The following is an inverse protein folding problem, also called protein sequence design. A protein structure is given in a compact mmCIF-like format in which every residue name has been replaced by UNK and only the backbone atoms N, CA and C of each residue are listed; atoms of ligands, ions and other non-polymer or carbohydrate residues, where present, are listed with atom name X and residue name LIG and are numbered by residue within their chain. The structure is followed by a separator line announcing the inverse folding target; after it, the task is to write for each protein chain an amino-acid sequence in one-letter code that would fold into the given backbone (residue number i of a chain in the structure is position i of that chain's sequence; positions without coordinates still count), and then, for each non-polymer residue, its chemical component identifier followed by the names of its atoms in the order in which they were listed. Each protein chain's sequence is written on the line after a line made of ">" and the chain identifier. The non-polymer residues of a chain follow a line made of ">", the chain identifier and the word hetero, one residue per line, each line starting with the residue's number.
data_IF_275727729286
#
_entry.id   IF_275727729286
#
_cell.length_a   1.000
_cell.length_b   1.000
_cell.length_c   1.000
_cell.angle_alpha   90.00
_cell.angle_beta   90.00
_cell.angle_gamma   90.00
#
_symmetry.space_group_name_H-M   'P 1'
#
loop_
_entity.id
_entity.type
_entity.pdbx_description
1 polymer ?
#
# COMPACT_ATOMS: atom_id res chain seq x y z
N UNK A 1 -8.57 14.42 3.52
CA UNK A 1 -8.21 13.74 5.07
C UNK A 1 -7.46 13.72 5.04
N UNK A 2 -6.37 13.90 6.34
CA UNK A 2 -5.10 12.86 6.78
C UNK A 2 -5.38 11.76 6.01
N UNK A 3 -4.32 11.04 5.29
CA UNK A 3 -3.92 9.70 5.60
C UNK A 3 -3.37 9.21 6.58
N UNK A 4 -3.82 7.89 7.46
CA UNK A 4 -3.18 7.11 8.08
C UNK A 4 -2.99 6.06 7.99
N UNK A 5 -1.67 5.06 8.90
CA UNK A 5 -1.28 3.84 8.61
C UNK A 5 -2.38 2.86 8.79
N UNK A 6 -2.15 1.81 7.71
CA UNK A 6 -3.38 0.91 6.90
C UNK A 6 -4.50 1.71 6.18
N UNK A 7 -4.49 2.40 6.13
CA UNK A 7 -5.14 3.14 5.31
C UNK A 7 -4.73 2.79 3.78
N UNK A 8 -6.37 1.99 2.79
CA UNK A 8 -5.91 1.73 1.40
C UNK A 8 -6.22 2.79 0.72
N UNK A 9 -5.50 3.56 0.11
CA UNK A 9 -5.04 4.83 -0.67
C UNK A 9 -5.39 4.09 -1.96
N UNK A 10 -5.54 5.39 -3.43
CA UNK A 10 -5.61 5.22 -4.52
C UNK A 10 -4.63 6.55 -5.17
N UNK A 11 -3.54 6.05 -5.63
CA UNK A 11 -2.60 7.39 -5.38
C UNK A 11 -1.72 6.67 -6.60
N UNK A 12 -1.04 7.16 -7.23
CA UNK A 12 0.01 6.97 -8.55
C UNK A 12 1.57 7.03 -7.72
N UNK A 13 1.47 5.68 -8.11
CA UNK A 13 3.01 5.05 -6.93
C UNK A 13 4.18 4.60 -8.24
N UNK A 14 5.26 5.10 -8.16
CA UNK A 14 6.25 4.55 -9.10
C UNK A 14 6.33 3.26 -9.23
N UNK A 15 6.82 3.10 -10.66
CA UNK A 15 7.23 1.92 -10.75
C UNK A 15 8.34 1.89 -10.44
N UNK A 16 9.37 0.64 -9.91
CA UNK A 16 10.79 0.16 -9.61
C UNK A 16 11.95 0.53 -10.78
N UNK A 17 10.92 0.67 -11.82
CA UNK A 17 12.01 0.96 -13.51
C UNK A 17 11.51 2.02 -13.74
N UNK A 18 10.77 2.75 -13.10
CA UNK A 18 10.62 4.91 -13.47
C UNK A 18 9.39 4.66 -14.91
N UNK A 19 9.26 3.24 -14.98
CA UNK A 19 8.59 3.32 -16.84
C UNK A 19 6.95 3.83 -16.72
N UNK A 20 6.53 4.27 -15.73
CA UNK A 20 5.06 4.76 -15.62
C UNK A 20 4.46 5.20 -14.52
N UNK A 21 3.89 6.10 -14.47
CA UNK A 21 3.36 6.02 -12.98
C UNK A 21 1.74 5.86 -13.35
N UNK A 22 1.03 4.94 -13.26
CA UNK A 22 -0.09 3.98 -12.82
C UNK A 22 -0.76 4.05 -11.40
N UNK A 23 -2.12 4.77 -11.27
CA UNK A 23 -2.73 4.83 -10.46
C UNK A 23 -3.03 3.72 -9.75
N UNK A 24 -3.01 3.33 -8.54
CA UNK A 24 -2.92 1.63 -7.82
C UNK A 24 -3.68 2.33 -6.68
N UNK A 25 -3.77 0.77 -6.14
CA UNK A 25 -4.27 0.87 -4.36
C UNK A 25 -3.12 0.53 -3.76
N UNK A 26 -2.58 1.52 -3.02
CA UNK A 26 -1.42 0.94 -1.85
C UNK A 26 -1.58 1.52 -0.33
N UNK A 27 -1.33 0.74 0.32
CA UNK A 27 -1.23 1.03 1.79
C UNK A 27 -0.37 1.57 1.96
N UNK A 28 -0.77 2.25 3.45
CA UNK A 28 -0.06 3.66 3.62
C UNK A 28 0.71 2.95 5.17
N UNK A 29 2.06 2.74 5.14
CA UNK A 29 2.73 2.13 6.64
C UNK A 29 2.98 3.13 7.26
N UNK A 30 3.39 4.83 6.95
CA UNK A 30 3.67 5.69 7.70
C UNK A 30 3.66 6.96 7.42
N UNK A 31 4.26 7.85 7.67
CA UNK A 31 4.02 9.05 7.60
C UNK A 31 4.92 10.32 8.17
N UNK A 32 5.73 11.28 7.26
CA UNK A 32 6.36 12.57 8.06
C UNK A 32 5.60 13.67 7.40
N UNK A 33 4.99 13.98 8.88
CA UNK A 33 3.86 15.18 9.84
C UNK A 33 4.38 16.14 8.97
N UNK A 34 5.57 16.78 8.70
CA UNK A 34 6.38 18.09 8.23
C UNK A 34 6.23 18.43 7.12
N UNK A 35 6.67 17.36 5.81
CA UNK A 35 6.32 17.83 4.74
C UNK A 35 5.33 16.92 3.65
N UNK A 36 4.21 16.36 4.12
CA UNK A 36 3.58 15.69 4.00
C UNK A 36 3.59 14.28 3.20
N UNK A 37 4.97 13.65 2.96
CA UNK A 37 5.47 12.33 2.51
C UNK A 37 4.47 11.30 3.68
N UNK A 38 3.65 10.26 2.34
CA UNK A 38 3.13 9.20 3.06
C UNK A 38 4.57 7.94 2.77
N UNK A 39 4.68 6.73 3.28
CA UNK A 39 5.33 5.80 2.96
C UNK A 39 4.34 4.79 2.55
N UNK A 40 4.48 3.90 1.54
CA UNK A 40 3.27 3.26 1.38
C UNK A 40 3.44 1.76 0.49
N UNK A 41 2.87 1.16 0.54
CA UNK A 41 3.49 -0.44 -0.26
C UNK A 41 2.24 -1.16 -1.09
N UNK A 42 2.74 -1.01 -2.52
CA UNK A 42 1.79 -0.87 -3.61
C UNK A 42 0.89 -2.58 -3.37
N UNK A 43 -0.10 -1.97 -3.60
CA UNK A 43 -1.32 -3.55 -3.93
C UNK A 43 -1.00 -3.79 -5.70
N UNK A 44 -1.28 -5.20 -5.99
CA UNK A 44 -1.08 -5.87 -7.07
C UNK A 44 -2.76 -6.85 -7.17
N UNK A 45 -3.13 -6.96 -8.37
CA UNK A 45 -4.00 -7.79 -8.64
C UNK A 45 -3.35 -8.75 -9.35
N UNK A 46 -2.07 -8.81 -9.65
CA UNK A 46 -1.19 -9.88 -10.22
C UNK A 46 -1.00 -10.74 -9.16
N UNK A 47 -1.27 -11.91 -9.42
CA UNK A 47 -0.78 -12.81 -8.14
C UNK A 47 0.50 -12.99 -8.30
N UNK A 48 1.34 -12.92 -9.26
CA UNK A 48 2.83 -13.67 -9.67
C UNK A 48 3.81 -12.59 -9.00
N UNK A 49 3.16 -11.12 -9.22
CA UNK A 49 4.21 -9.68 -8.69
C UNK A 49 3.22 -9.51 -7.18
N UNK A 50 2.94 -10.70 -6.34
CA UNK A 50 2.28 -10.25 -5.14
C UNK A 50 3.36 -11.16 -4.01
N UNK A 51 3.94 -10.30 -3.08
CA UNK A 51 4.63 -11.25 -2.14
C UNK A 51 3.49 -11.96 -1.04
N UNK A 52 2.37 -11.66 -0.94
CA UNK A 52 1.65 -12.23 -0.69
C UNK A 52 0.08 -11.99 -0.60
N UNK A 53 -0.82 -12.57 -0.61
CA UNK A 53 -2.27 -12.28 -0.73
C UNK A 53 -2.86 -12.08 0.15
N UNK A 54 -4.23 -10.94 0.20
CA UNK A 54 -4.74 -10.17 0.88
C UNK A 54 -5.65 -11.51 1.16
N UNK A 55 -5.65 -11.86 2.61
CA UNK A 55 -7.44 -12.43 3.16
C UNK A 55 -8.59 -11.81 2.76
N UNK A 56 -8.75 -10.34 2.99
CA UNK A 56 -10.10 -9.80 3.39
C UNK A 56 -9.74 -8.56 2.28
N UNK A 57 -9.64 -8.75 1.31
CA UNK A 57 -9.22 -7.65 0.61
C UNK A 57 -10.89 -7.02 -0.05
N UNK A 58 -11.86 -7.16 0.13
CA UNK A 58 -12.99 -6.87 0.19
C UNK A 58 -13.44 -5.71 1.35
N UNK A 59 -13.01 -6.13 2.26
CA UNK A 59 -13.09 -5.92 4.06
C UNK A 59 -12.28 -4.18 3.61
N UNK A 60 -11.12 -4.04 2.55
CA UNK A 60 -10.60 -2.52 2.65
C UNK A 60 -10.80 -2.34 1.28
N UNK A 61 -12.00 -2.39 0.75
CA UNK A 61 -12.33 -1.78 -0.30
C UNK A 61 -11.79 -2.28 -1.65
N UNK A 62 -11.28 -3.10 -1.96
CA UNK A 62 -10.48 -3.78 -3.14
C UNK A 62 -11.68 -4.56 -3.76
N UNK A 63 -11.79 -4.53 -5.24
CA UNK A 63 -13.09 -4.92 -6.15
C UNK A 63 -12.48 -6.43 -6.59
N UNK A 64 -10.90 -6.88 -6.32
CA UNK A 64 -10.55 -8.06 -6.99
C UNK A 64 -9.64 -8.94 -5.61
N UNK A 65 -9.30 -9.95 -6.03
CA UNK A 65 -8.55 -10.76 -4.99
C UNK A 65 -6.90 -9.98 -5.62
N UNK A 66 -6.16 -9.51 -4.69
CA UNK A 66 -4.58 -8.82 -4.97
C UNK A 66 -4.11 -9.00 -4.11
N UNK A 67 -2.88 -8.96 -4.02
CA UNK A 67 -1.47 -8.92 -2.92
C UNK A 67 -1.00 -7.89 -2.55
N UNK A 68 0.22 -7.82 -1.68
CA UNK A 68 0.90 -6.90 -1.61
C UNK A 68 2.05 -6.93 -2.01
N UNK A 69 2.59 -6.39 -2.73
CA UNK A 69 4.11 -5.94 -3.53
C UNK A 69 4.78 -5.86 -2.31
N UNK A 70 6.03 -6.80 -2.78
CA UNK A 70 7.56 -6.33 -1.63
C UNK A 70 7.53 -5.29 -2.60
N UNK A 71 7.52 -3.57 -2.19
CA UNK A 71 7.82 -2.59 -2.85
C UNK A 71 7.72 -1.94 -1.63
N UNK A 72 8.21 -0.88 -1.25
CA UNK A 72 8.17 0.12 -0.52
C UNK A 72 8.49 1.49 -1.50
N UNK A 73 7.28 2.40 -1.52
CA UNK A 73 7.37 3.79 -1.81
C UNK A 73 7.12 5.15 -1.50
N UNK A 74 7.90 6.23 -1.09
CA UNK A 74 7.65 7.52 -0.81
C UNK A 74 6.76 8.50 -1.80
N UNK A 75 5.52 8.94 -1.29
CA UNK A 75 4.92 10.17 -2.26
C UNK A 75 4.27 10.34 -1.39
N UNK A 76 3.88 12.01 -2.04
CA UNK A 76 3.36 13.07 -1.54
C UNK A 76 2.03 12.92 -1.23
N UNK A 77 1.54 12.89 -0.10
CA UNK A 77 0.01 12.95 -0.05
C UNK A 77 -1.39 13.69 -0.41
N UNK A 78 -1.04 14.90 -0.78
CA UNK A 78 -1.25 15.13 -1.96
C UNK A 78 -1.69 15.03 -3.27
N UNK A 79 -1.12 13.77 -3.64
CA UNK A 79 -1.45 13.10 -4.84
C UNK A 79 -2.50 11.78 -4.14
N UNK A 80 -2.83 11.94 -3.24
CA UNK A 80 -3.92 10.89 -2.65
C UNK A 80 -5.11 11.20 -3.45
N UNK A 81 -5.66 10.41 -4.44
CA UNK A 81 -6.92 10.67 -5.18
C UNK A 81 -8.18 10.10 -4.18
N UNK A 82 -7.70 9.22 -3.20
CA UNK A 82 -9.12 8.84 -1.90
C UNK A 82 -8.84 7.37 -1.51
N UNK A 83 -8.86 7.92 -0.04
CA UNK A 83 -9.02 6.36 0.64
C UNK A 83 -10.19 5.57 0.05
N UNK A 84 -10.03 4.03 0.09
CA UNK A 84 -10.44 3.12 -0.49
C UNK A 84 -11.58 2.01 0.73
N UNK A 85 -10.20 2.17 1.43
CA UNK A 85 -10.61 1.37 2.85
C UNK A 85 -9.32 1.29 4.08
N UNK A 86 -9.58 0.38 4.83
CA UNK A 86 -8.49 0.34 6.03
C UNK A 86 -8.17 -1.31 5.97
N UNK A 87 -6.88 -2.09 5.86
CA UNK A 87 -6.62 -3.22 5.72
C UNK A 87 -7.30 -4.03 6.80
N UNK A 88 -7.45 -5.02 7.08
CA UNK A 88 -8.48 -6.01 8.12
C UNK A 88 -7.15 -6.14 9.58
N UNK A 89 -7.31 -6.25 10.40
CA UNK A 89 -6.32 -7.05 11.37
C UNK A 89 -5.46 -8.22 10.94
N UNK A 90 -6.17 -9.55 10.25
CA UNK A 90 -5.03 -10.03 10.32
C UNK A 90 -4.43 -9.79 8.98
N UNK A 91 -4.53 -9.03 8.35
CA UNK A 91 -3.67 -8.31 6.97
C UNK A 91 -2.52 -7.27 7.62
N UNK A 92 -3.03 -6.77 8.25
CA UNK A 92 -2.24 -5.65 9.02
C UNK A 92 -1.08 -6.30 9.84
N UNK A 93 -1.01 -7.95 10.39
CA UNK A 93 -0.43 -8.30 10.73
C UNK A 93 0.43 -8.90 10.17
N UNK A 94 0.00 -9.58 9.45
CA UNK A 94 1.22 -10.28 8.08
C UNK A 94 1.67 -9.05 7.25
N UNK A 95 1.19 -8.40 7.16
CA UNK A 95 1.98 -6.69 6.31
C UNK A 95 3.07 -6.42 7.54
N UNK A 96 2.87 -6.06 8.20
CA UNK A 96 3.98 -5.93 9.47
C UNK A 96 5.17 -6.60 9.48
N UNK A 97 4.59 -8.31 9.69
CA UNK A 97 5.61 -8.83 9.61
C UNK A 97 6.84 -9.30 8.38
N UNK A 98 5.95 -9.19 7.28
CA UNK A 98 7.18 -8.69 6.20
C UNK A 98 7.79 -7.79 5.92
N UNK A 99 7.17 -6.36 6.10
CA UNK A 99 7.97 -4.93 6.68
C UNK A 99 9.35 -5.27 7.38
N UNK A 100 9.23 -6.17 8.56
CA UNK A 100 10.14 -6.53 9.51
C UNK A 100 11.37 -7.06 8.57
N UNK A 101 10.70 -8.24 8.06
CA UNK A 101 11.65 -9.00 7.05
C UNK A 101 11.98 -8.02 6.21
N UNK A 102 11.78 -7.69 5.42
CA UNK A 102 12.38 -6.79 4.18
C UNK A 102 13.22 -5.41 4.26
N UNK A 103 13.07 -4.71 6.35
CA UNK A 103 13.59 -3.85 6.16
C UNK A 103 14.56 -4.48 7.35
N UNK A 104 15.16 -6.19 7.86
CA UNK A 104 15.90 -6.81 8.17
C UNK A 104 15.31 -6.10 9.95
N UNK A 105 14.36 -6.35 10.16
CA UNK A 105 14.13 -5.54 12.10
C UNK A 105 13.20 -6.35 12.68
#
# INVERSE_FOLDING_TARGET
>A
MPCSRNDVALLPVPFTDHSSRKVRPAVVVGREPRYGDLFVVPISSQSGNADFALNNWQAAGLNVPCGIKAQLATVAEDLVLKTVGILSAPDRSALDQRLRQWLGL
#
